data_IF_571360702234
#
_entry.id   IF_571360702234
#
_cell.length_a   1.000
_cell.length_b   1.000
_cell.length_c   1.000
_cell.angle_alpha   90.00
_cell.angle_beta   90.00
_cell.angle_gamma   90.00
#
_symmetry.space_group_name_H-M   'P 1'
#
loop_
_entity.id
_entity.type
_entity.pdbx_description
1 polymer ?
#
# COMPACT_ATOMS: atom_id res chain seq x y z
N UNK A 1 -27.39 -49.03 33.04
CA UNK A 1 -27.82 -47.52 33.02
C UNK A 1 -27.23 -46.83 32.31
N UNK A 2 -27.88 -45.53 30.78
CA UNK A 2 -27.03 -45.08 29.91
C UNK A 2 -26.26 -44.33 29.83
N UNK A 3 -25.33 -44.59 29.25
CA UNK A 3 -24.11 -43.36 28.27
C UNK A 3 -24.87 -42.10 27.94
N UNK A 4 -24.71 -40.81 28.61
CA UNK A 4 -24.63 -39.93 27.26
C UNK A 4 -23.41 -38.78 27.57
N UNK A 5 -23.25 -38.82 26.43
CA UNK A 5 -21.91 -37.93 25.44
C UNK A 5 -22.27 -36.59 25.50
N UNK A 6 -22.10 -35.33 25.55
CA UNK A 6 -22.12 -34.48 25.00
C UNK A 6 -21.64 -34.21 23.75
N UNK A 7 -22.79 -33.82 22.82
CA UNK A 7 -22.59 -33.63 21.00
C UNK A 7 -21.96 -32.26 20.65
N UNK A 8 -20.64 -32.59 19.67
CA UNK A 8 -20.10 -31.26 18.76
C UNK A 8 -21.12 -30.62 18.33
N UNK A 9 -20.53 -29.42 17.83
CA UNK A 9 -21.78 -28.89 17.28
C UNK A 9 -21.02 -28.56 16.16
N UNK A 10 -22.35 -28.70 14.79
CA UNK A 10 -21.86 -28.84 13.54
C UNK A 10 -21.96 -27.27 13.41
N UNK A 11 -21.49 -26.52 12.10
CA UNK A 11 -21.38 -25.64 11.29
C UNK A 11 -23.05 -25.00 10.21
N UNK A 12 -23.42 -24.04 10.61
CA UNK A 12 -24.68 -23.97 10.29
C UNK A 12 -24.62 -23.07 9.19
N UNK A 13 -24.73 -23.12 7.91
CA UNK A 13 -25.22 -22.34 6.74
C UNK A 13 -24.90 -21.07 6.90
N UNK A 14 -24.33 -20.93 5.60
CA UNK A 14 -24.08 -19.68 4.46
C UNK A 14 -25.58 -18.88 4.34
N UNK A 15 -25.15 -17.45 4.47
CA UNK A 15 -25.81 -16.50 3.34
C UNK A 15 -27.36 -16.47 3.34
N UNK A 16 -27.84 -15.38 4.12
CA UNK A 16 -28.86 -14.73 3.36
C UNK A 16 -28.84 -13.61 2.76
N UNK A 17 -29.32 -13.04 1.58
CA UNK A 17 -29.33 -12.00 1.15
C UNK A 17 -30.01 -10.64 1.40
N UNK A 18 -29.62 -9.62 1.50
CA UNK A 18 -30.72 -8.63 2.32
C UNK A 18 -31.65 -8.60 1.54
N UNK A 19 -32.79 -8.00 2.59
CA UNK A 19 -34.45 -7.81 1.33
C UNK A 19 -34.10 -6.53 0.40
N UNK A 20 -35.04 -6.34 -0.64
CA UNK A 20 -35.14 -5.44 -1.50
C UNK A 20 -36.11 -4.65 -0.68
N UNK A 21 -35.89 -3.21 -1.14
CA UNK A 21 -36.39 -2.34 -0.50
C UNK A 21 -37.94 -2.12 -1.45
N UNK A 22 -39.09 -2.00 -0.98
CA UNK A 22 -40.25 -1.83 -1.56
C UNK A 22 -40.23 -0.43 -0.83
N UNK A 23 -41.03 0.72 -2.27
CA UNK A 23 -41.29 1.73 -2.00
C UNK A 23 -42.09 2.19 -3.23
N UNK A 24 -43.56 2.53 -2.98
CA UNK A 24 -44.46 2.98 -3.68
C UNK A 24 -43.70 4.22 -4.73
N UNK A 25 -44.64 3.39 -6.57
CA UNK A 25 -44.98 4.34 -7.18
C UNK A 25 -45.60 3.91 -8.44
N UNK A 26 -46.31 4.11 -9.23
CA UNK A 26 -46.20 3.72 -10.60
C UNK A 26 -45.74 5.27 -11.94
N UNK A 27 -44.80 5.53 -12.50
CA UNK A 27 -44.66 6.31 -12.84
C UNK A 27 -44.56 5.85 -14.46
N UNK A 28 -45.26 5.74 -15.04
CA UNK A 28 -45.67 5.32 -16.58
C UNK A 28 -44.46 6.13 -17.59
N UNK A 29 -43.92 5.38 -17.94
CA UNK A 29 -42.52 5.61 -19.26
C UNK A 29 -43.49 6.22 -20.66
N UNK A 30 -42.78 7.09 -21.19
CA UNK A 30 -43.31 7.06 -22.52
C UNK A 30 -41.99 5.76 -23.68
N UNK A 31 -43.48 4.99 -23.97
CA UNK A 31 -42.77 3.93 -25.08
C UNK A 31 -42.90 4.93 -26.24
N UNK A 32 -41.18 5.68 -26.57
CA UNK A 32 -41.19 5.75 -28.08
C UNK A 32 -39.87 5.18 -28.30
N UNK A 33 -40.24 4.34 -29.17
CA UNK A 33 -38.95 3.78 -30.19
C UNK A 33 -37.79 4.19 -30.33
N UNK A 34 -36.58 3.10 -29.43
CA UNK A 34 -35.34 3.86 -29.88
C UNK A 34 -34.61 4.23 -31.03
N UNK A 35 -35.63 3.97 -32.40
CA UNK A 35 -35.54 4.25 -33.76
C UNK A 35 -35.28 5.64 -33.85
N UNK A 36 -35.94 6.43 -33.40
CA UNK A 36 -35.93 7.97 -33.33
C UNK A 36 -34.88 8.89 -32.87
N UNK A 37 -33.99 8.30 -32.07
CA UNK A 37 -33.03 8.70 -31.50
C UNK A 37 -31.88 8.40 -32.01
N UNK A 38 -31.68 7.34 -32.98
CA UNK A 38 -30.49 7.23 -33.68
C UNK A 38 -30.73 7.68 -35.15
N UNK A 39 -31.25 8.69 -35.65
CA UNK A 39 -31.89 8.54 -37.02
C UNK A 39 -31.44 10.33 -36.79
N UNK A 40 -31.59 10.90 -36.02
CA UNK A 40 -31.86 12.84 -35.66
C UNK A 40 -29.87 13.08 -35.74
N UNK A 41 -29.16 12.19 -35.61
CA UNK A 41 -27.54 13.20 -35.29
C UNK A 41 -26.81 12.95 -36.89
N UNK A 42 -27.28 12.34 -37.75
CA UNK A 42 -26.51 12.10 -38.87
C UNK A 42 -26.14 13.21 -39.65
N UNK A 43 -26.44 15.18 -39.10
CA UNK A 43 -26.27 15.88 -39.57
C UNK A 43 -26.03 17.36 -38.80
N UNK A 44 -24.87 17.11 -37.83
CA UNK A 44 -24.24 18.20 -37.77
C UNK A 44 -22.67 17.87 -37.12
N UNK A 45 -21.63 18.31 -37.95
CA UNK A 45 -20.02 18.95 -37.50
C UNK A 45 -19.34 17.39 -36.93
N UNK A 46 -19.05 16.95 -37.73
CA UNK A 46 -17.15 16.86 -37.44
C UNK A 46 -16.48 17.98 -36.59
N UNK A 47 -17.01 17.56 -35.22
CA UNK A 47 -15.86 17.99 -34.31
C UNK A 47 -14.85 17.01 -34.52
N UNK A 48 -13.85 16.91 -34.26
CA UNK A 48 -12.85 16.04 -34.39
C UNK A 48 -12.67 15.68 -32.22
N UNK A 49 -13.63 15.36 -31.70
CA UNK A 49 -13.71 14.73 -30.71
C UNK A 49 -13.13 13.23 -30.59
N UNK A 50 -11.74 13.23 -29.98
CA UNK A 50 -10.92 12.28 -29.74
C UNK A 50 -11.72 10.76 -29.11
N UNK A 51 -11.62 9.87 -29.61
CA UNK A 51 -12.58 8.92 -30.04
C UNK A 51 -12.43 8.24 -28.18
N UNK A 52 -13.33 7.79 -27.51
CA UNK A 52 -13.16 7.21 -26.11
C UNK A 52 -11.87 6.37 -25.89
N UNK A 53 -11.85 5.44 -27.27
CA UNK A 53 -10.50 5.05 -27.47
C UNK A 53 -8.96 5.92 -27.68
N UNK A 54 -9.44 6.91 -28.15
CA UNK A 54 -8.41 7.52 -27.79
C UNK A 54 -7.61 8.69 -26.29
N UNK A 55 -8.92 8.54 -26.06
CA UNK A 55 -8.41 9.17 -24.82
C UNK A 55 -8.32 7.96 -23.55
N UNK A 56 -8.43 7.12 -24.04
CA UNK A 56 -7.74 6.01 -22.92
C UNK A 56 -6.04 5.51 -24.01
N UNK A 57 -5.95 5.95 -24.73
CA UNK A 57 -4.69 5.91 -25.34
C UNK A 57 -3.55 7.12 -24.36
N UNK A 58 -4.57 8.14 -24.63
CA UNK A 58 -4.08 9.58 -23.98
C UNK A 58 -3.90 9.31 -22.32
N UNK A 59 -4.68 8.68 -21.67
CA UNK A 59 -4.84 8.17 -20.51
C UNK A 59 -3.70 7.24 -20.10
N UNK A 60 -3.11 7.05 -21.18
CA UNK A 60 -1.61 6.10 -20.83
C UNK A 60 -0.86 7.88 -19.80
N UNK A 61 -0.93 6.91 -18.49
CA UNK A 61 -0.03 7.45 -17.23
C UNK A 61 1.20 7.97 -18.03
N UNK A 62 2.00 8.79 -17.89
CA UNK A 62 2.91 8.90 -18.83
C UNK A 62 3.81 7.47 -17.44
N UNK A 63 3.87 6.67 -18.09
CA UNK A 63 5.14 5.70 -17.63
C UNK A 63 6.20 6.02 -17.77
N UNK A 64 6.97 7.40 -16.94
CA UNK A 64 8.00 7.34 -17.05
C UNK A 64 8.34 6.19 -15.93
N UNK A 65 9.31 5.07 -16.43
CA UNK A 65 9.66 4.28 -15.39
C UNK A 65 10.35 4.69 -14.51
N UNK A 66 9.84 4.53 -13.23
CA UNK A 66 10.90 5.05 -12.34
C UNK A 66 12.10 4.77 -12.16
N UNK A 67 12.83 6.40 -12.48
CA UNK A 67 14.27 6.38 -12.20
C UNK A 67 14.85 5.94 -11.01
N UNK A 68 15.72 5.50 -11.14
CA UNK A 68 17.37 5.68 -9.69
C UNK A 68 16.96 6.55 -9.34
N UNK A 69 17.00 7.69 -9.35
CA UNK A 69 16.70 8.90 -9.39
C UNK A 69 15.18 9.20 -7.91
N UNK A 70 14.54 8.96 -9.12
CA UNK A 70 13.04 8.94 -8.14
C UNK A 70 13.11 7.90 -6.74
N UNK A 71 13.46 6.25 -6.98
CA UNK A 71 13.62 5.86 -6.29
C UNK A 71 14.60 6.03 -4.65
N UNK A 72 15.42 6.63 -5.25
CA UNK A 72 16.34 7.11 -4.11
C UNK A 72 15.76 8.37 -3.31
N UNK A 73 14.80 9.11 -4.11
CA UNK A 73 14.26 10.34 -3.45
C UNK A 73 13.15 9.61 -2.68
N UNK A 74 12.83 8.58 -2.78
CA UNK A 74 11.13 7.81 -2.09
C UNK A 74 11.99 7.37 -1.11
N UNK A 75 13.23 6.75 -0.90
CA UNK A 75 13.97 6.03 0.17
C UNK A 75 14.41 6.99 0.99
N UNK A 76 15.17 8.36 0.75
CA UNK A 76 15.31 9.34 1.73
C UNK A 76 14.29 9.62 2.42
N UNK A 77 12.99 9.75 1.56
CA UNK A 77 11.65 10.23 2.28
C UNK A 77 11.01 9.57 3.07
N UNK A 78 11.05 8.30 2.79
CA UNK A 78 10.55 6.95 3.94
C UNK A 78 11.89 6.79 5.11
N UNK A 79 13.00 6.89 5.17
CA UNK A 79 14.14 7.26 5.76
C UNK A 79 13.52 8.45 6.65
N UNK A 80 13.16 9.53 6.72
CA UNK A 80 13.13 10.59 6.80
C UNK A 80 11.67 10.42 8.14
N UNK A 81 10.81 9.78 7.56
CA UNK A 81 9.05 9.78 7.92
C UNK A 81 9.82 8.54 9.26
N UNK A 82 10.81 7.80 9.16
CA UNK A 82 10.70 6.68 9.84
C UNK A 82 11.91 7.25 11.18
N UNK A 83 12.53 8.13 10.74
CA UNK A 83 13.30 9.03 11.71
C UNK A 83 12.67 10.14 12.44
N UNK A 84 11.30 10.52 11.66
CA UNK A 84 10.48 11.02 12.95
C UNK A 84 9.76 10.10 13.66
N UNK A 85 9.11 8.91 13.23
CA UNK A 85 8.72 8.03 14.14
C UNK A 85 9.70 7.39 15.22
N UNK A 86 10.98 7.27 15.09
CA UNK A 86 11.88 7.10 15.89
C UNK A 86 12.17 8.27 17.28
N UNK A 87 11.72 9.54 16.88
CA UNK A 87 11.70 10.40 17.81
C UNK A 87 11.10 10.60 18.45
N UNK A 88 9.80 10.48 18.28
CA UNK A 88 8.30 10.45 18.54
C UNK A 88 8.31 9.30 19.38
N UNK A 89 8.37 8.36 19.33
CA UNK A 89 8.75 7.24 20.01
C UNK A 89 9.86 7.13 20.83
N UNK A 90 10.77 8.16 21.35
CA UNK A 90 11.46 7.83 22.06
C UNK A 90 11.10 9.14 23.10
N UNK A 91 10.07 9.94 22.96
CA UNK A 91 9.33 10.37 23.98
C UNK A 91 9.55 9.63 25.14
N UNK A 92 10.10 10.39 26.71
CA UNK A 92 10.36 9.80 27.97
C UNK A 92 8.42 9.98 28.59
N UNK A 93 8.12 8.71 28.77
CA UNK A 93 6.57 8.58 29.69
C UNK A 93 5.28 8.62 28.71
N UNK A 94 5.51 7.83 26.87
CA UNK A 94 4.62 7.89 25.80
C UNK A 94 3.55 6.48 26.74
N UNK A 95 2.17 6.90 27.03
CA UNK A 95 1.22 6.36 27.79
C UNK A 95 0.22 6.03 26.23
N UNK A 96 0.64 4.77 25.59
CA UNK A 96 -0.34 4.89 24.33
C UNK A 96 -1.86 3.75 24.78
N UNK A 97 -2.74 4.10 24.43
CA UNK A 97 -3.84 3.43 24.58
C UNK A 97 -4.23 1.71 23.90
N UNK A 98 -4.53 0.70 24.34
CA UNK A 98 -4.14 -0.52 23.33
C UNK A 98 -4.88 -0.71 22.19
N UNK A 99 -5.71 0.15 22.07
CA UNK A 99 -6.28 0.47 20.55
C UNK A 99 -5.34 1.11 19.54
N UNK A 100 -4.51 2.30 20.07
CA UNK A 100 -3.67 2.93 19.31
C UNK A 100 -2.01 2.04 19.05
N UNK A 101 -1.50 1.21 20.55
CA UNK A 101 -0.89 0.32 19.96
C UNK A 101 -1.15 -0.33 18.68
N UNK A 102 -2.03 -1.08 18.86
CA UNK A 102 -2.66 -2.31 17.75
C UNK A 102 -2.66 -1.91 16.43
N UNK A 103 -2.76 -0.67 16.43
CA UNK A 103 -2.79 0.51 15.10
C UNK A 103 -1.55 0.37 14.87
N UNK A 104 -1.00 1.02 16.01
CA UNK A 104 0.58 1.52 15.24
C UNK A 104 1.91 0.23 14.88
N UNK A 105 1.14 -1.16 15.63
CA UNK A 105 1.64 -2.17 15.37
C UNK A 105 1.56 -3.00 14.04
N UNK A 106 0.31 -3.12 13.30
CA UNK A 106 -0.40 -3.07 12.16
C UNK A 106 0.62 -2.34 11.14
N UNK A 107 0.34 -0.95 11.25
CA UNK A 107 0.79 -0.49 10.51
C UNK A 107 2.47 -0.04 10.01
N UNK A 108 3.35 -0.13 11.08
CA UNK A 108 4.80 -0.69 11.34
C UNK A 108 4.99 -1.77 10.87
N UNK A 109 4.45 -2.40 10.93
CA UNK A 109 4.57 -4.25 10.85
C UNK A 109 4.31 -4.23 9.06
N UNK A 110 3.66 -3.78 8.76
CA UNK A 110 3.26 -3.75 6.80
C UNK A 110 4.10 -2.89 6.59
N UNK A 111 4.73 -1.50 6.92
CA UNK A 111 5.46 -0.71 6.69
C UNK A 111 6.67 -1.49 6.60
N UNK A 112 7.34 -2.38 7.56
CA UNK A 112 8.55 -3.32 7.58
C UNK A 112 8.63 -3.92 6.80
N UNK A 113 7.17 -5.20 6.31
CA UNK A 113 7.29 -5.76 5.68
C UNK A 113 7.33 -5.69 4.02
N UNK A 114 6.58 -4.02 3.13
CA UNK A 114 6.94 -3.66 2.10
C UNK A 114 8.50 -3.24 2.15
N UNK A 115 8.93 -2.47 3.24
CA UNK A 115 10.51 -1.97 3.07
C UNK A 115 11.25 -3.39 2.69
N UNK A 116 11.15 -4.33 3.49
CA UNK A 116 12.15 -5.76 3.44
C UNK A 116 11.73 -5.92 1.97
N UNK A 117 10.40 -6.14 1.41
CA UNK A 117 10.38 -6.62 0.06
C UNK A 117 10.47 -5.74 -1.02
N UNK A 118 10.61 -4.84 -0.74
CA UNK A 118 11.61 -3.56 -1.41
C UNK A 118 12.72 -3.99 -1.44
N UNK A 119 13.29 -3.72 -0.53
CA UNK A 119 14.91 -4.34 -0.45
C UNK A 119 15.40 -5.57 -1.13
N UNK A 120 14.45 -7.00 -0.86
CA UNK A 120 14.43 -8.29 -1.23
C UNK A 120 14.55 -8.20 -3.44
N UNK A 121 13.49 -7.01 -3.38
CA UNK A 121 13.18 -7.13 -5.06
C UNK A 121 15.07 -6.32 -5.85
N UNK A 122 14.96 -5.45 -4.62
CA UNK A 122 16.05 -4.74 -4.91
C UNK A 122 17.80 -5.41 -5.26
N UNK A 123 17.47 -6.67 -4.50
CA UNK A 123 18.62 -7.95 -4.63
C UNK A 123 18.93 -7.73 -3.26
N UNK A 124 18.85 -6.93 -2.04
CA UNK A 124 19.32 -7.32 -1.04
C UNK A 124 18.74 -8.67 -0.14
N UNK A 125 20.06 -9.21 0.72
CA UNK A 125 19.70 -10.50 1.21
C UNK A 125 18.99 -9.54 2.59
N UNK A 126 17.61 -9.43 3.08
CA UNK A 126 16.80 -9.63 4.23
C UNK A 126 17.02 -10.60 4.96
N UNK A 127 17.45 -10.29 5.91
CA UNK A 127 17.73 -11.22 6.94
C UNK A 127 16.18 -11.58 7.79
N UNK A 128 16.48 -12.40 8.83
CA UNK A 128 15.16 -12.64 9.78
C UNK A 128 14.49 -11.19 10.57
N UNK A 129 13.04 -11.30 10.06
CA UNK A 129 12.41 -10.19 11.27
C UNK A 129 13.18 -9.91 12.26
N UNK A 130 12.86 -8.84 12.86
CA UNK A 130 13.52 -8.46 14.11
C UNK A 130 12.34 -9.53 15.24
N UNK A 131 13.23 -10.61 16.11
CA UNK A 131 12.32 -11.58 17.10
C UNK A 131 11.59 -10.66 18.11
N UNK A 132 10.51 -10.94 18.31
CA UNK A 132 9.73 -9.96 19.25
C UNK A 132 9.43 -10.50 20.21
N UNK A 133 10.42 -10.72 21.76
CA UNK A 133 10.09 -11.13 22.81
C UNK A 133 9.15 -10.27 23.14
N UNK A 134 7.95 -10.85 23.84
CA UNK A 134 6.49 -11.14 24.64
C UNK A 134 6.57 -10.18 25.35
N UNK A 135 7.85 -10.38 26.26
CA UNK A 135 8.00 -9.55 27.10
C UNK A 135 8.44 -8.15 26.96
N UNK A 136 9.04 -7.40 26.21
CA UNK A 136 9.34 -6.32 25.41
C UNK A 136 8.55 -5.42 25.65
N UNK A 137 8.72 -4.10 25.91
CA UNK A 137 7.80 -3.20 25.54
C UNK A 137 7.29 -2.58 24.54
N UNK A 138 6.31 -2.45 24.22
CA UNK A 138 5.63 -2.03 22.80
C UNK A 138 6.55 -1.70 22.39
N UNK A 139 6.76 -0.04 22.80
CA UNK A 139 7.69 1.19 22.09
C UNK A 139 9.00 0.36 21.38
N UNK A 140 9.82 0.02 22.23
CA UNK A 140 10.76 -1.12 22.06
C UNK A 140 10.39 -1.99 20.61
N UNK A 141 9.47 -2.39 20.40
CA UNK A 141 9.21 -3.67 19.42
C UNK A 141 8.76 -2.24 18.45
N UNK A 142 7.90 -1.37 18.55
CA UNK A 142 7.83 -0.70 17.54
C UNK A 142 9.97 0.08 16.78
N UNK A 143 10.05 0.41 17.62
CA UNK A 143 11.55 0.90 17.36
C UNK A 143 12.35 -0.42 16.32
N UNK A 144 12.47 -1.52 16.84
CA UNK A 144 12.78 -2.50 16.95
C UNK A 144 12.25 -2.87 15.14
N UNK A 145 11.19 -2.44 14.63
CA UNK A 145 10.70 -2.58 13.11
C UNK A 145 11.30 -0.95 12.53
N UNK A 146 11.31 -0.17 13.15
CA UNK A 146 11.88 1.01 12.43
C UNK A 146 13.08 1.15 12.16
N UNK A 147 14.31 0.67 13.14
CA UNK A 147 15.22 0.20 13.04
C UNK A 147 15.65 -0.60 11.92
N UNK A 148 14.85 -1.82 11.73
CA UNK A 148 14.93 -2.94 11.11
C UNK A 148 14.28 -2.28 9.41
N UNK A 149 13.55 -1.15 8.90
CA UNK A 149 13.16 -0.71 8.00
C UNK A 149 14.05 0.24 7.31
N UNK A 150 14.89 1.00 8.82
CA UNK A 150 15.73 1.81 8.21
C UNK A 150 17.20 1.30 7.39
N UNK A 151 17.51 -0.02 8.03
CA UNK A 151 18.66 -0.94 7.82
C UNK A 151 18.54 -1.36 6.78
N UNK A 152 17.55 -2.49 6.30
CA UNK A 152 16.75 -2.47 4.67
C UNK A 152 16.90 -1.26 3.62
N UNK A 153 16.38 -0.21 3.77
CA UNK A 153 17.02 0.90 3.11
C UNK A 153 17.85 1.38 2.91
N UNK A 154 18.79 1.33 3.52
CA UNK A 154 20.48 1.90 3.69
C UNK A 154 20.79 0.58 2.75
N UNK A 155 20.61 -0.59 2.83
CA UNK A 155 21.09 -1.83 1.83
C UNK A 155 20.82 -1.46 0.93
N UNK A 156 19.73 -1.43 0.18
CA UNK A 156 18.57 -1.14 -0.70
C UNK A 156 19.32 -0.53 -1.43
N UNK A 157 19.70 0.81 -1.04
CA UNK A 157 20.05 2.33 -1.67
C UNK A 157 21.51 2.11 -1.97
N UNK A 158 22.17 1.08 -1.24
CA UNK A 158 23.60 0.78 -1.50
C UNK A 158 23.89 -0.18 -2.19
N UNK A 159 22.87 -1.13 -2.74
CA UNK A 159 22.71 -2.16 -4.05
C UNK A 159 22.34 -1.31 -4.99
N UNK A 160 21.29 -0.34 -5.21
CA UNK A 160 20.97 0.46 -5.92
C UNK A 160 22.28 1.23 -6.81
N UNK A 161 22.67 1.78 -5.87
CA UNK A 161 23.86 2.23 -6.70
C UNK A 161 25.43 1.41 -7.10
N UNK A 162 25.19 0.13 -6.37
CA UNK A 162 26.24 -0.49 -6.90
C UNK A 162 25.64 -0.90 -8.71
N UNK A 163 24.55 -1.45 -8.83
CA UNK A 163 24.51 -1.48 -9.30
C UNK A 163 24.07 -0.50 -11.10
N UNK A 164 23.98 0.66 -10.60
CA UNK A 164 24.15 2.34 -11.45
C UNK A 164 25.98 1.81 -11.64
N UNK A 165 27.12 1.68 -10.95
CA UNK A 165 28.18 2.05 -10.70
C UNK A 165 28.78 0.78 -11.94
N UNK A 166 28.05 -0.68 -11.42
CA UNK A 166 28.59 -1.88 -12.05
C UNK A 166 28.48 -1.72 -13.83
N UNK A 167 27.79 -0.86 -14.61
CA UNK A 167 27.40 -0.25 -16.01
C UNK A 167 28.50 -0.92 -16.69
N UNK A 168 28.91 -1.85 -17.16
CA UNK A 168 29.84 -2.14 -17.97
C UNK A 168 29.04 -3.96 -18.01
N UNK A 169 28.68 -3.72 -19.35
CA UNK A 169 28.18 -4.87 -20.26
C UNK A 169 27.22 -5.85 -19.47
N UNK A 170 25.78 -5.33 -19.24
CA UNK A 170 24.55 -5.65 -18.41
C UNK A 170 24.02 -6.07 -20.13
N UNK A 171 23.50 -7.49 -19.79
CA UNK A 171 22.33 -7.69 -20.81
C UNK A 171 21.40 -7.26 -21.36
N UNK A 172 20.52 -7.13 -22.18
CA UNK A 172 19.47 -6.10 -22.60
C UNK A 172 18.26 -7.13 -21.30
N UNK A 173 18.33 -8.45 -21.59
CA UNK A 173 17.57 -9.02 -21.03
C UNK A 173 17.65 -8.77 -19.19
N UNK A 174 18.96 -8.44 -18.90
CA UNK A 174 19.37 -8.35 -17.09
C UNK A 174 18.68 -6.67 -17.02
N UNK A 175 19.38 -5.96 -18.21
CA UNK A 175 18.73 -4.20 -17.89
C UNK A 175 16.73 -4.38 -18.10
N UNK A 176 16.09 -5.01 -18.41
CA UNK A 176 14.52 -5.04 -18.51
C UNK A 176 14.37 -6.00 -16.87
N UNK A 177 14.99 -6.64 -16.50
CA UNK A 177 14.57 -7.53 -15.27
C UNK A 177 14.88 -6.40 -14.09
N UNK A 178 16.00 -5.40 -14.39
CA UNK A 178 16.65 -4.41 -13.21
C UNK A 178 15.06 -3.09 -13.12
N UNK A 179 15.26 -2.42 -14.37
CA UNK A 179 13.76 -2.09 -14.63
C UNK A 179 12.62 -2.46 -13.90
N UNK A 180 11.83 -3.78 -14.07
CA UNK A 180 10.81 -4.74 -13.48
C UNK A 180 11.13 -4.65 -12.07
N UNK A 181 12.18 -5.14 -11.30
CA UNK A 181 12.52 -5.28 -9.63
C UNK A 181 13.04 -3.91 -9.41
N UNK A 182 12.89 -2.82 -10.36
CA UNK A 182 13.20 -1.39 -9.98
C UNK A 182 11.69 -0.70 -9.37
N UNK A 183 10.87 -0.97 -10.43
CA UNK A 183 9.58 -0.60 -10.62
C UNK A 183 8.85 -1.39 -9.49
N UNK A 184 8.66 -2.55 -9.33
CA UNK A 184 8.19 -3.26 -8.02
C UNK A 184 8.94 -2.96 -6.58
N UNK A 185 10.28 -2.69 -6.36
CA UNK A 185 10.46 -1.84 -5.59
C UNK A 185 9.97 -0.45 -5.20
N UNK A 186 10.00 0.54 -6.31
CA UNK A 186 9.38 1.74 -6.08
C UNK A 186 8.03 2.28 -5.67
N UNK A 187 7.29 1.12 -6.06
CA UNK A 187 5.63 0.69 -5.65
C UNK A 187 5.36 0.66 -4.40
N UNK A 188 6.42 -0.64 -3.57
CA UNK A 188 6.67 -0.75 -2.25
C UNK A 188 6.89 0.19 -1.75
N UNK A 189 7.88 0.91 -1.64
CA UNK A 189 8.51 2.16 -1.08
C UNK A 189 7.47 3.34 -1.04
N UNK A 190 6.56 3.56 -2.29
CA UNK A 190 5.37 4.45 -2.24
C UNK A 190 4.28 4.29 -0.66
N UNK A 191 3.99 2.91 -1.09
CA UNK A 191 3.20 2.29 0.09
C UNK A 191 3.80 2.23 1.03
N UNK A 192 4.74 2.28 1.59
CA UNK A 192 5.97 1.85 3.18
C UNK A 192 5.38 3.35 3.21
N UNK A 193 5.76 4.56 2.04
CA UNK A 193 6.07 5.74 2.78
C UNK A 193 4.44 6.27 3.21
N UNK A 194 3.37 6.28 2.50
CA UNK A 194 2.16 6.42 2.64
C UNK A 194 1.48 5.59 4.27
N UNK A 195 2.16 4.58 3.93
CA UNK A 195 2.16 4.09 5.56
C UNK A 195 2.30 4.71 6.93
N UNK A 196 3.84 4.82 6.60
CA UNK A 196 4.80 5.57 7.40
C UNK A 196 4.07 7.17 7.68
N UNK A 197 4.15 7.69 7.05
CA UNK A 197 2.95 8.92 7.09
C UNK A 197 2.00 9.01 7.60
N UNK A 198 0.32 8.00 7.46
CA UNK A 198 -0.10 7.75 8.21
C UNK A 198 0.44 7.68 9.86
N UNK A 199 1.30 6.59 9.81
CA UNK A 199 1.75 5.99 11.40
C UNK A 199 2.02 7.52 11.88
N UNK A 200 2.46 8.14 11.46
CA UNK A 200 3.32 9.70 12.12
C UNK A 200 2.08 10.61 12.30
N UNK A 201 1.13 10.51 11.49
CA UNK A 201 0.11 11.60 11.49
C UNK A 201 -0.80 10.72 12.56
N UNK A 202 -0.81 9.68 13.25
CA UNK A 202 -1.53 8.81 13.84
C UNK A 202 -0.91 9.42 15.34
N UNK A 203 0.48 8.95 15.35
CA UNK A 203 1.48 9.64 16.17
C UNK A 203 0.65 10.74 16.65
N UNK A 204 1.15 11.62 15.88
CA UNK A 204 1.20 13.35 16.39
C UNK A 204 -0.43 13.60 16.47
N UNK A 205 -0.95 13.15 16.33
CA UNK A 205 -2.51 13.21 16.73
C UNK A 205 -2.93 12.31 18.24
N UNK A 206 -2.01 11.59 18.41
CA UNK A 206 -1.77 10.93 19.96
C UNK A 206 -1.36 12.12 20.80
N UNK A 207 -0.35 12.88 20.57
CA UNK A 207 -0.04 13.50 20.98
C UNK A 207 -0.29 15.11 21.50
N UNK A 208 -0.83 15.59 20.13
CA UNK A 208 -2.37 16.46 20.27
C UNK A 208 -3.31 16.47 21.10
N UNK A 209 -3.48 15.09 21.41
CA UNK A 209 -5.15 14.70 21.88
C UNK A 209 -4.51 14.71 23.26
N UNK A 210 -3.66 15.62 23.85
CA UNK A 210 -3.21 15.47 25.06
C UNK A 210 -3.96 17.13 25.88
N UNK A 211 -4.93 16.86 25.89
CA UNK A 211 -5.82 18.02 26.82
C UNK A 211 -6.20 17.52 28.32
#
# INVERSE_FOLDING_TARGET
>A
MENKIPEKPTPTDATKPPNAIQGDDPQKQPQQPFSEHMQKSAVEKAQQGNSPLDLARQQGHPTSQPTMATIQTQMNSASGSLGDVQNQLHTKNLKLKQSQKYLLRNKLSEANAHVRTAASKAGVQVGNPPTMNTRQSPIRRYLAYVTDSQDQLAQAQRKIKDLTTAGHSLSPGQMLLIQIKLNKASQAIEYSTVLLSKAVDDIKMLFNVQI
#
